data_IF_827354667849
#
_entry.id   IF_827354667849
#
_cell.length_a   1.000
_cell.length_b   1.000
_cell.length_c   1.000
_cell.angle_alpha   90.00
_cell.angle_beta   90.00
_cell.angle_gamma   90.00
#
_symmetry.space_group_name_H-M   'P 1'
#
loop_
_entity.id
_entity.type
_entity.pdbx_description
1 polymer ?
#
# COMPACT_ATOMS: atom_id res chain seq x y z
N UNK A 1 5.83 -8.68 -13.62
CA UNK A 1 5.47 -7.89 -14.27
C UNK A 1 6.34 -6.64 -14.59
N UNK A 2 5.38 -5.71 -13.57
CA UNK A 2 6.38 -4.17 -13.75
C UNK A 2 7.91 -4.30 -13.36
N UNK A 3 8.61 -5.08 -13.27
CA UNK A 3 10.09 -5.29 -13.07
C UNK A 3 10.65 -5.52 -14.21
N UNK A 4 9.93 -6.62 -15.28
CA UNK A 4 10.10 -7.13 -16.10
C UNK A 4 10.85 -5.74 -17.74
N UNK A 5 9.27 -4.86 -17.41
CA UNK A 5 9.90 -3.46 -17.76
C UNK A 5 10.79 -3.28 -18.37
N UNK A 6 11.23 -2.79 -16.72
CA UNK A 6 12.59 -1.99 -16.69
C UNK A 6 13.46 -2.70 -17.23
N UNK A 7 13.77 -3.88 -16.88
CA UNK A 7 15.04 -4.54 -17.22
C UNK A 7 15.51 -4.44 -18.97
N UNK A 8 14.30 -3.97 -19.30
CA UNK A 8 14.91 -3.97 -21.62
C UNK A 8 15.24 -2.90 -22.00
N UNK A 9 15.40 -1.64 -20.81
CA UNK A 9 15.57 -0.39 -21.21
C UNK A 9 17.32 0.27 -20.90
N UNK A 10 18.19 -1.21 -20.92
CA UNK A 10 19.40 -1.09 -20.48
C UNK A 10 20.23 -1.68 -20.75
N UNK A 11 21.15 -1.36 -21.83
CA UNK A 11 22.23 -1.94 -22.87
C UNK A 11 22.98 -2.81 -21.95
N UNK A 12 23.30 -4.15 -22.22
CA UNK A 12 24.04 -5.01 -21.52
C UNK A 12 25.07 -4.81 -21.63
N UNK A 13 25.22 -4.66 -20.34
CA UNK A 13 26.16 -4.93 -19.34
C UNK A 13 25.78 -5.21 -17.68
N UNK A 14 25.69 -6.38 -17.66
CA UNK A 14 25.54 -7.09 -16.10
C UNK A 14 24.38 -6.70 -15.13
N UNK A 15 22.75 -7.87 -15.77
CA UNK A 15 21.85 -7.28 -14.80
C UNK A 15 21.95 -7.87 -13.46
N UNK A 16 21.43 -6.70 -12.76
CA UNK A 16 21.38 -7.09 -11.18
C UNK A 16 20.06 -8.10 -10.97
N UNK A 17 20.14 -8.82 -10.00
CA UNK A 17 19.40 -9.95 -9.94
C UNK A 17 18.01 -9.10 -8.74
N UNK A 18 16.85 -9.24 -8.72
CA UNK A 18 15.74 -8.96 -7.81
C UNK A 18 16.07 -8.63 -6.49
N UNK A 19 16.69 -9.24 -6.54
CA UNK A 19 17.46 -8.67 -4.85
C UNK A 19 18.46 -7.60 -5.01
N UNK A 20 19.36 -7.51 -5.94
CA UNK A 20 19.92 -5.91 -5.79
C UNK A 20 19.39 -4.58 -5.73
N UNK A 21 18.04 -4.65 -6.69
CA UNK A 21 17.76 -3.39 -6.82
C UNK A 21 16.79 -2.95 -5.30
N UNK A 22 16.63 -3.66 -4.20
CA UNK A 22 16.14 -4.07 -2.74
C UNK A 22 16.89 -3.46 -2.01
N UNK A 23 18.56 -3.56 -2.84
CA UNK A 23 19.72 -3.33 -1.39
C UNK A 23 20.59 -2.10 -2.31
N UNK A 24 20.34 -1.65 -3.18
CA UNK A 24 21.22 -0.54 -3.81
C UNK A 24 20.97 1.12 -3.05
N UNK A 25 20.13 1.39 -2.16
CA UNK A 25 19.75 2.51 -1.39
C UNK A 25 20.82 2.44 -0.03
N UNK A 26 21.48 1.83 0.16
CA UNK A 26 22.30 1.40 1.48
C UNK A 26 23.87 1.27 1.40
N UNK A 27 24.19 2.03 0.40
CA UNK A 27 25.81 2.39 0.63
C UNK A 27 26.52 3.40 -0.30
N UNK A 28 26.55 3.79 0.63
CA UNK A 28 28.02 5.44 0.47
C UNK A 28 28.09 5.60 1.73
N UNK A 29 28.79 6.04 2.27
CA UNK A 29 29.60 6.62 3.41
C UNK A 29 30.63 5.76 4.25
N UNK A 30 31.60 4.91 4.07
CA UNK A 30 32.83 4.92 5.08
C UNK A 30 33.40 6.08 5.13
N UNK A 31 33.41 6.52 6.18
CA UNK A 31 34.44 7.80 7.13
C UNK A 31 35.20 6.70 8.15
N UNK A 32 36.18 6.74 8.16
CA UNK A 32 36.91 5.79 9.57
C UNK A 32 37.06 7.60 10.77
N UNK A 33 36.72 6.80 11.80
CA UNK A 33 36.88 8.24 12.63
C UNK A 33 37.04 7.16 14.23
N UNK A 34 37.96 7.99 14.83
CA UNK A 34 38.55 7.20 16.18
C UNK A 34 37.28 7.55 17.05
N UNK A 35 37.23 6.73 18.27
CA UNK A 35 36.50 7.26 19.45
C UNK A 35 37.11 8.11 20.10
N UNK A 36 36.83 9.56 20.27
CA UNK A 36 37.06 10.60 21.62
C UNK A 36 35.71 10.39 22.21
N UNK A 37 36.09 10.14 23.82
CA UNK A 37 34.96 9.89 24.70
C UNK A 37 34.10 11.24 24.67
N UNK A 38 33.39 11.24 24.69
CA UNK A 38 32.26 12.27 25.71
C UNK A 38 31.32 13.31 24.50
N UNK A 39 29.99 12.69 25.63
CA UNK A 39 28.72 13.58 25.57
C UNK A 39 28.26 14.61 24.33
N UNK A 40 27.98 13.36 23.35
CA UNK A 40 27.01 13.83 22.41
C UNK A 40 25.50 12.85 22.11
N UNK A 41 24.34 12.74 22.26
CA UNK A 41 23.34 11.91 22.07
C UNK A 41 23.73 11.63 20.23
N UNK A 42 23.35 10.52 19.77
CA UNK A 42 23.29 10.11 18.57
C UNK A 42 22.16 10.98 17.75
N UNK A 43 22.86 11.56 16.48
CA UNK A 43 22.26 12.60 15.68
C UNK A 43 20.71 11.68 15.49
N UNK A 44 20.69 10.51 15.39
CA UNK A 44 19.21 9.49 14.90
C UNK A 44 18.04 10.03 16.23
N UNK A 45 18.44 10.05 17.60
CA UNK A 45 16.78 10.47 18.57
C UNK A 45 16.84 11.77 18.36
N UNK A 46 17.17 12.57 17.45
CA UNK A 46 16.81 14.20 17.47
C UNK A 46 15.79 13.80 16.45
N UNK A 47 16.11 13.17 15.21
CA UNK A 47 15.07 12.99 14.12
C UNK A 47 13.85 12.13 14.62
N UNK A 48 13.97 11.29 14.84
CA UNK A 48 12.29 10.49 15.48
C UNK A 48 11.66 11.54 16.39
N UNK A 49 12.50 12.69 16.86
CA UNK A 49 11.23 13.41 17.71
C UNK A 49 10.40 14.52 16.80
N UNK A 50 10.90 14.63 15.67
CA UNK A 50 9.56 15.71 14.84
C UNK A 50 8.83 15.20 14.42
N UNK A 51 8.89 14.08 13.53
CA UNK A 51 7.69 13.60 13.56
C UNK A 51 6.32 12.86 14.69
N UNK A 52 7.05 12.50 15.88
CA UNK A 52 6.68 12.02 16.96
C UNK A 52 6.08 13.04 17.63
N UNK A 53 6.68 14.00 17.38
CA UNK A 53 6.23 15.40 18.29
C UNK A 53 4.94 15.89 17.90
N UNK A 54 5.52 16.53 16.34
CA UNK A 54 4.11 17.10 15.88
C UNK A 54 2.76 16.13 16.01
N UNK A 55 2.88 14.75 15.63
CA UNK A 55 2.18 13.63 15.69
C UNK A 55 1.41 13.92 17.09
N UNK A 56 2.00 13.90 17.85
CA UNK A 56 1.97 13.57 19.50
C UNK A 56 1.02 14.89 19.60
N UNK A 57 1.21 15.91 19.43
CA UNK A 57 0.43 17.34 19.51
C UNK A 57 -0.21 18.05 19.02
N UNK A 58 -0.82 16.68 17.81
CA UNK A 58 -1.76 17.23 16.79
C UNK A 58 -2.93 16.15 16.90
N UNK A 59 -2.45 14.80 17.02
CA UNK A 59 -3.06 13.84 16.87
C UNK A 59 -2.35 12.59 17.50
N UNK A 60 -2.22 12.83 19.09
CA UNK A 60 -1.91 11.81 19.78
C UNK A 60 -2.96 10.65 20.38
N UNK A 61 -2.41 10.22 21.30
CA UNK A 61 -3.34 8.90 22.17
C UNK A 61 -3.96 9.90 22.80
N UNK A 62 -5.28 9.53 23.54
CA UNK A 62 -5.92 10.43 24.25
C UNK A 62 -6.44 11.40 23.94
N UNK A 63 -6.54 12.06 22.30
CA UNK A 63 -6.66 13.38 21.82
C UNK A 63 -7.97 13.19 21.43
N UNK A 64 -8.73 14.91 21.33
CA UNK A 64 -9.91 14.76 20.51
C UNK A 64 -9.55 14.56 19.17
N UNK A 65 -9.99 13.76 18.36
CA UNK A 65 -9.52 13.26 17.07
C UNK A 65 -10.51 14.90 15.94
N UNK A 66 -9.83 15.52 15.07
CA UNK A 66 -10.23 16.52 14.15
C UNK A 66 -9.59 16.16 12.83
N UNK A 67 -10.18 15.70 11.72
CA UNK A 67 -9.89 15.78 10.25
C UNK A 67 -8.81 16.48 9.62
N UNK A 68 -9.10 17.91 10.16
CA UNK A 68 -8.31 19.07 9.24
C UNK A 68 -6.80 19.11 9.78
N UNK A 69 -6.65 18.62 11.31
CA UNK A 69 -5.51 17.90 11.81
C UNK A 69 -4.03 17.31 11.31
N UNK A 70 -4.92 16.48 10.29
CA UNK A 70 -3.81 15.89 9.79
C UNK A 70 -3.55 16.30 8.45
N UNK A 71 -4.20 17.04 7.49
CA UNK A 71 -3.59 18.44 6.43
C UNK A 71 -2.56 19.12 7.21
N UNK A 72 -3.11 20.03 8.63
CA UNK A 72 -1.83 20.30 9.28
C UNK A 72 -0.64 19.71 10.00
N UNK A 73 -0.42 18.62 10.02
CA UNK A 73 0.35 17.20 10.33
C UNK A 73 1.07 17.64 8.95
N UNK A 74 0.42 17.69 7.80
CA UNK A 74 0.96 17.61 6.50
C UNK A 74 2.02 18.60 6.04
N UNK A 75 1.33 19.49 6.31
CA UNK A 75 1.74 20.87 6.21
C UNK A 75 3.20 21.65 7.34
N UNK A 76 2.90 21.25 8.10
CA UNK A 76 4.17 21.06 9.64
C UNK A 76 4.96 20.17 8.81
N UNK A 77 5.34 18.88 8.23
CA UNK A 77 6.15 18.22 7.94
C UNK A 77 6.80 18.75 6.62
N UNK A 78 5.83 19.21 5.56
CA UNK A 78 6.39 19.95 4.71
C UNK A 78 7.46 20.83 4.32
N UNK A 79 7.30 21.80 5.87
CA UNK A 79 8.61 22.69 6.41
C UNK A 79 9.60 22.27 6.55
N UNK A 80 10.06 21.08 6.53
CA UNK A 80 10.78 20.46 6.80
C UNK A 80 11.14 19.41 5.72
N UNK A 81 12.94 19.12 5.51
CA UNK A 81 13.41 17.90 4.54
C UNK A 81 12.77 16.74 5.07
N UNK A 82 12.19 15.64 4.43
CA UNK A 82 11.81 14.49 4.05
C UNK A 82 12.69 13.80 5.76
N UNK A 83 12.34 12.99 6.13
CA UNK A 83 12.91 11.59 7.03
C UNK A 83 12.10 10.22 6.88
N UNK A 84 12.48 9.32 6.48
CA UNK A 84 12.53 8.27 6.26
C UNK A 84 12.29 7.65 7.92
N UNK A 85 11.11 6.71 7.91
CA UNK A 85 10.69 6.01 9.09
C UNK A 85 11.91 5.34 9.53
N UNK A 86 12.27 5.65 10.94
CA UNK A 86 13.55 5.23 11.22
C UNK A 86 13.29 3.61 12.21
N UNK A 87 12.22 3.10 12.09
CA UNK A 87 11.89 1.89 13.49
C UNK A 87 12.52 0.84 12.33
N UNK A 88 13.85 0.28 13.20
CA UNK A 88 14.59 -0.99 12.40
C UNK A 88 13.70 -2.30 12.78
N UNK A 89 13.33 -2.94 11.78
CA UNK A 89 13.24 -4.34 11.44
C UNK A 89 13.79 -5.31 11.79
N UNK A 90 14.18 -6.30 12.98
CA UNK A 90 15.47 -7.27 12.95
C UNK A 90 15.04 -8.09 11.66
N UNK A 91 16.74 -8.62 11.30
CA UNK A 91 17.22 -9.29 10.14
C UNK A 91 16.08 -10.25 10.33
N UNK A 92 16.01 -10.54 10.78
CA UNK A 92 14.79 -12.20 11.07
C UNK A 92 13.65 -11.81 10.16
N UNK A 93 12.79 -11.07 10.45
CA UNK A 93 11.77 -10.09 9.36
C UNK A 93 11.88 -9.54 7.90
N UNK A 94 13.19 -8.69 8.21
CA UNK A 94 13.88 -7.76 6.93
C UNK A 94 13.67 -8.66 5.80
N UNK A 95 14.68 -10.21 5.84
CA UNK A 95 14.52 -11.16 5.20
C UNK A 95 14.21 -12.13 4.92
N UNK A 96 13.03 -12.43 5.25
CA UNK A 96 11.92 -13.68 4.98
C UNK A 96 11.51 -13.50 3.08
N UNK A 97 11.70 -14.58 2.76
CA UNK A 97 10.68 -14.79 1.35
C UNK A 97 9.00 -14.94 1.74
N UNK A 98 8.36 -14.30 0.63
CA UNK A 98 6.79 -14.14 0.40
C UNK A 98 6.49 -15.45 1.07
N UNK A 99 6.57 -16.58 1.42
CA UNK A 99 6.32 -17.95 1.56
C UNK A 99 5.99 -17.94 3.06
N UNK A 100 6.82 -17.36 3.54
CA UNK A 100 7.23 -17.56 4.92
C UNK A 100 6.63 -16.51 5.59
N UNK A 101 6.40 -15.22 4.82
CA UNK A 101 5.92 -14.14 5.25
C UNK A 101 4.39 -13.96 5.50
N UNK A 102 3.63 -14.70 4.24
CA UNK A 102 2.59 -15.03 4.39
C UNK A 102 1.95 -16.14 5.34
N UNK A 103 2.80 -16.66 6.09
CA UNK A 103 2.55 -17.72 7.41
C UNK A 103 2.28 -16.62 8.28
N UNK A 104 2.41 -15.56 8.82
CA UNK A 104 2.27 -14.43 9.67
C UNK A 104 1.28 -13.64 9.46
N UNK A 105 0.47 -14.73 10.63
CA UNK A 105 -1.24 -13.68 10.74
C UNK A 105 -1.29 -13.10 12.13
N UNK A 106 -2.50 -11.80 11.91
CA UNK A 106 -2.73 -11.58 13.35
C UNK A 106 -3.92 -12.78 13.54
N UNK A 107 -3.72 -13.30 15.45
CA UNK A 107 -5.00 -14.13 15.45
C UNK A 107 -6.32 -13.57 15.31
N UNK A 108 -7.43 -14.48 14.82
CA UNK A 108 -8.38 -13.29 14.71
C UNK A 108 -9.28 -12.64 16.14
N UNK A 109 -8.80 -13.24 17.25
CA UNK A 109 -9.50 -12.36 18.49
C UNK A 109 -8.85 -11.57 18.54
N UNK A 110 -7.65 -10.84 18.39
CA UNK A 110 -6.51 -9.76 18.21
C UNK A 110 -7.40 -9.09 16.71
N UNK A 111 -8.18 -9.34 15.98
CA UNK A 111 -8.65 -8.66 15.64
C UNK A 111 -9.62 -6.88 16.10
N UNK A 112 -8.91 -5.54 15.36
CA UNK A 112 -9.87 -4.47 16.00
C UNK A 112 -11.77 -4.65 15.64
N UNK A 113 -12.12 -4.46 17.02
CA UNK A 113 -13.56 -4.43 16.95
C UNK A 113 -14.20 -5.85 16.53
N UNK A 114 -13.15 -6.93 16.81
CA UNK A 114 -13.68 -7.90 16.24
C UNK A 114 -14.82 -8.36 17.49
N UNK A 115 -15.97 -9.25 17.62
CA UNK A 115 -17.31 -9.66 17.75
C UNK A 115 -17.91 -8.30 18.62
N UNK A 116 -17.49 -6.96 18.11
CA UNK A 116 -18.45 -5.84 18.61
C UNK A 116 -19.69 -5.51 17.71
N UNK A 117 -19.58 -6.49 16.64
CA UNK A 117 -21.17 -6.77 15.28
C UNK A 117 -21.22 -4.88 14.53
N UNK A 118 -20.16 -4.69 14.30
CA UNK A 118 -19.80 -3.28 13.74
C UNK A 118 -19.98 -3.01 12.07
N UNK A 119 -20.11 -4.43 11.63
CA UNK A 119 -19.82 -4.48 10.25
C UNK A 119 -18.78 -4.23 9.49
N UNK A 120 -17.65 -3.98 10.37
CA UNK A 120 -16.49 -3.70 9.66
C UNK A 120 -15.17 -4.21 10.78
N UNK A 121 -14.31 -5.11 10.68
CA UNK A 121 -13.18 -5.76 11.46
C UNK A 121 -11.85 -5.56 10.84
N UNK A 122 -10.98 -5.28 11.77
CA UNK A 122 -9.56 -4.89 10.94
C UNK A 122 -8.28 -5.87 11.48
N UNK A 123 -7.51 -6.29 10.75
CA UNK A 123 -6.64 -7.13 10.65
C UNK A 123 -5.39 -6.21 10.43
N UNK A 124 -4.56 -6.02 11.93
CA UNK A 124 -3.25 -5.18 11.73
C UNK A 124 -2.26 -6.24 10.76
N UNK A 125 -1.51 -5.72 10.34
CA UNK A 125 -0.79 -6.65 9.35
C UNK A 125 1.08 -6.44 9.70
N UNK A 126 1.42 -7.31 9.83
CA UNK A 126 2.59 -7.73 10.79
C UNK A 126 4.25 -7.49 9.43
N UNK A 127 5.23 -6.55 9.83
CA UNK A 127 6.06 -6.07 8.91
C UNK A 127 7.41 -7.36 8.68
N UNK A 128 7.84 -6.89 7.37
CA UNK A 128 8.38 -8.36 6.78
C UNK A 128 8.73 -8.37 4.95
N UNK A 129 9.18 -9.49 4.96
CA UNK A 129 9.82 -9.31 3.35
C UNK A 129 9.71 -7.99 2.52
N UNK A 130 9.00 -7.63 2.06
CA UNK A 130 9.07 -6.59 0.94
C UNK A 130 8.02 -4.93 2.12
N UNK A 131 7.39 -5.23 3.11
CA UNK A 131 6.40 -4.60 3.92
C UNK A 131 7.56 -4.42 4.82
N UNK A 132 8.41 -3.57 5.02
CA UNK A 132 9.34 -3.25 5.96
C UNK A 132 8.93 -1.78 6.70
N UNK A 133 8.53 -0.97 5.88
CA UNK A 133 8.39 0.64 6.66
C UNK A 133 7.22 0.34 7.24
N UNK A 134 7.24 1.17 8.69
CA UNK A 134 6.45 0.96 9.51
C UNK A 134 5.04 2.14 9.45
N UNK A 135 3.57 1.66 10.39
CA UNK A 135 2.62 2.76 10.05
C UNK A 135 2.72 3.16 11.42
N UNK A 136 2.04 4.40 11.76
CA UNK A 136 1.16 4.43 13.16
C UNK A 136 -0.52 4.26 12.70
N UNK A 137 -0.84 2.80 13.36
CA UNK A 137 -2.18 2.93 13.57
C UNK A 137 -3.08 2.94 14.77
N UNK A 138 -3.54 4.26 14.08
CA UNK A 138 -4.69 4.75 15.68
C UNK A 138 -6.42 4.11 15.16
N UNK A 139 -7.09 3.97 15.88
CA UNK A 139 -8.68 3.85 16.06
C UNK A 139 -9.08 5.22 16.25
N UNK A 140 -10.42 6.04 16.22
CA UNK A 140 -10.72 6.90 16.58
C UNK A 140 -11.99 6.57 17.28
N UNK A 141 -12.69 6.45 18.83
CA UNK A 141 -13.72 5.95 19.14
C UNK A 141 -14.43 6.90 20.05
N UNK A 142 -15.37 7.61 19.69
CA UNK A 142 -16.56 8.74 20.44
C UNK A 142 -15.38 9.63 20.46
N UNK A 143 -15.09 10.04 18.64
CA UNK A 143 -13.81 11.57 18.68
C UNK A 143 -12.56 11.36 19.26
N UNK A 144 -12.06 9.97 20.47
CA UNK A 144 -11.16 10.25 20.66
C UNK A 144 -10.06 9.50 20.06
N UNK A 145 -8.81 9.85 20.10
CA UNK A 145 -7.89 8.66 19.81
C UNK A 145 -7.50 7.89 20.64
N UNK A 146 -7.16 6.29 19.88
CA UNK A 146 -6.19 5.25 20.37
C UNK A 146 -5.33 4.72 19.31
N UNK A 147 -4.40 4.77 20.00
CA UNK A 147 -3.22 4.23 19.01
C UNK A 147 -3.36 2.72 19.32
N UNK A 148 -2.99 2.52 18.49
CA UNK A 148 -2.83 0.67 18.14
C UNK A 148 -1.73 -0.17 18.45
N UNK A 149 -1.01 -0.48 19.40
CA UNK A 149 -0.23 -1.04 20.10
C UNK A 149 0.16 -2.31 19.84
N UNK A 150 1.55 -2.86 18.77
CA UNK A 150 2.19 -4.05 18.62
C UNK A 150 2.25 -4.73 19.42
N UNK A 151 1.59 -6.10 20.06
CA UNK A 151 1.62 -6.71 20.89
C UNK A 151 2.31 -8.08 20.11
N UNK A 152 3.49 -8.75 20.04
CA UNK A 152 4.23 -10.02 19.75
C UNK A 152 3.20 -11.58 19.78
N UNK A 153 2.01 -11.37 20.80
CA UNK A 153 1.13 -12.60 21.07
C UNK A 153 0.26 -12.21 20.64
N UNK A 154 -0.59 -10.93 19.55
CA UNK A 154 -1.36 -11.33 18.70
C UNK A 154 -1.22 -11.55 17.57
N UNK A 155 -0.21 -12.50 17.54
CA UNK A 155 0.09 -12.99 15.93
C UNK A 155 0.71 -14.72 16.20
N UNK A 156 0.33 -14.80 14.90
CA UNK A 156 0.57 -16.37 14.86
C UNK A 156 1.88 -16.34 13.90
N UNK A 157 2.72 -16.79 14.09
CA UNK A 157 4.48 -16.78 13.08
C UNK A 157 4.48 -17.83 12.61
N UNK A 158 3.74 -18.65 12.41
CA UNK A 158 3.13 -20.29 11.65
C UNK A 158 4.94 -20.77 12.13
N UNK A 159 5.43 -21.28 10.69
CA UNK A 159 6.89 -22.02 11.43
C UNK A 159 7.89 -21.51 11.51
N UNK A 160 7.87 -19.86 12.16
CA UNK A 160 9.65 -19.34 12.35
C UNK A 160 9.25 -19.12 13.67
N UNK A 161 10.26 -19.39 13.81
CA UNK A 161 11.16 -19.38 15.39
C UNK A 161 11.12 -17.50 15.53
N UNK A 162 10.37 -17.31 16.57
CA UNK A 162 10.88 -15.69 17.25
C UNK A 162 11.31 -16.13 18.31
N UNK A 163 12.15 -15.08 18.91
CA UNK A 163 12.33 -14.52 20.54
C UNK A 163 11.50 -14.21 21.03
N UNK A 164 11.31 -14.32 22.73
CA UNK A 164 10.54 -14.56 23.49
C UNK A 164 9.72 -13.13 23.75
N UNK A 165 10.76 -12.25 23.67
CA UNK A 165 10.25 -10.67 23.93
C UNK A 165 10.94 -10.05 22.44
N UNK A 166 9.85 -9.32 21.31
CA UNK A 166 10.36 -8.61 20.79
C UNK A 166 10.03 -7.10 20.80
N UNK A 167 10.87 -6.09 20.35
CA UNK A 167 10.78 -4.69 20.56
C UNK A 167 8.67 -4.38 19.89
N UNK A 168 8.53 -3.24 19.83
CA UNK A 168 7.35 -2.50 19.29
C UNK A 168 7.88 -2.65 17.71
N UNK A 169 7.49 -3.41 17.14
CA UNK A 169 7.66 -3.28 15.75
C UNK A 169 6.88 -2.50 14.98
N UNK A 170 5.84 -2.08 15.40
CA UNK A 170 4.75 -1.69 14.80
C UNK A 170 4.01 -2.39 13.37
N UNK A 171 2.88 -2.02 12.95
CA UNK A 171 2.79 -2.14 11.28
C UNK A 171 2.95 -2.26 10.63
N UNK A 172 2.45 -2.74 9.00
CA UNK A 172 3.27 -2.78 7.73
C UNK A 172 1.83 -2.03 6.93
N UNK A 173 0.83 -2.21 7.64
CA UNK A 173 -0.24 -2.02 7.29
C UNK A 173 -1.54 -2.62 7.63
N UNK A 174 -3.02 -2.62 7.47
CA UNK A 174 -3.83 -3.50 7.86
C UNK A 174 -5.00 -3.75 6.45
N UNK A 175 -5.40 -4.77 7.25
CA UNK A 175 -6.70 -5.56 6.22
C UNK A 175 -8.03 -4.98 6.88
N UNK A 176 -9.48 -4.73 5.88
CA UNK A 176 -10.25 -4.70 5.93
C UNK A 176 -11.19 -5.71 5.96
N UNK A 177 -12.24 -6.28 6.83
CA UNK A 177 -12.80 -7.09 6.44
C UNK A 177 -14.34 -6.49 6.76
N UNK A 178 -15.72 -6.98 5.66
CA UNK A 178 -16.76 -6.19 5.94
C UNK A 178 -17.90 -7.79 6.11
N UNK A 179 -19.07 -7.14 6.54
CA UNK A 179 -19.84 -8.02 6.75
C UNK A 179 -20.46 -7.72 5.00
N UNK A 180 -20.77 -9.19 4.52
CA UNK A 180 -21.52 -9.12 3.49
C UNK A 180 -23.48 -9.78 4.43
N UNK A 181 -23.82 -8.82 3.94
CA UNK A 181 -25.49 -8.55 5.28
C UNK A 181 -26.12 -10.05 5.30
N UNK A 182 -25.44 -11.35 4.75
CA UNK A 182 -26.28 -12.73 4.96
C UNK A 182 -25.35 -13.69 4.79
N UNK A 183 -23.60 -13.28 5.38
CA UNK A 183 -22.67 -13.74 5.30
C UNK A 183 -21.91 -13.65 5.89
N UNK A 184 -20.10 -14.63 5.83
CA UNK A 184 -19.17 -14.72 6.99
C UNK A 184 -18.44 -13.21 6.83
N UNK A 185 -17.31 -12.80 7.83
CA UNK A 185 -16.74 -11.48 7.13
C UNK A 185 -15.97 -12.07 5.99
N UNK A 186 -15.80 -10.77 4.82
CA UNK A 186 -14.60 -11.39 4.11
C UNK A 186 -13.70 -9.85 3.86
N UNK A 187 -12.45 -10.17 3.29
CA UNK A 187 -11.60 -9.02 2.81
C UNK A 187 -12.48 -8.13 1.88
N UNK A 188 -12.61 -7.11 2.33
CA UNK A 188 -13.13 -5.91 2.16
C UNK A 188 -12.08 -4.94 0.92
N UNK A 189 -11.22 -4.74 1.82
CA UNK A 189 -9.52 -3.58 1.29
C UNK A 189 -8.26 -4.24 2.18
N UNK A 190 -7.54 -3.89 1.42
CA UNK A 190 -6.11 -3.75 2.04
C UNK A 190 -5.26 -3.03 1.92
N UNK A 191 -5.12 -1.79 2.64
CA UNK A 191 -3.75 -0.97 2.69
C UNK A 191 -2.21 -1.07 3.37
N UNK A 192 -1.12 -1.40 2.08
CA UNK A 192 -0.12 -2.37 2.81
C UNK A 192 0.99 -1.72 1.54
N UNK A 193 1.89 -1.18 2.44
CA UNK A 193 3.28 -0.62 1.37
C UNK A 193 3.22 0.71 0.98
N UNK A 194 3.79 1.14 1.02
CA UNK A 194 3.88 2.67 0.13
C UNK A 194 2.67 3.48 0.40
N UNK A 195 2.04 3.81 -1.22
CA UNK A 195 0.48 4.24 -0.69
C UNK A 195 -0.25 3.23 -1.89
N UNK A 196 0.27 1.81 -1.68
CA UNK A 196 -1.24 0.49 -2.29
C UNK A 196 -1.79 0.14 -1.49
N UNK A 197 -3.20 0.10 -2.09
CA UNK A 197 -4.35 -0.32 -1.36
C UNK A 197 -5.18 -1.17 -2.83
N UNK A 198 -5.96 -2.20 -2.21
CA UNK A 198 -6.68 -2.63 -3.19
C UNK A 198 -7.87 -2.93 -2.58
N UNK A 199 -8.90 -2.87 -3.34
CA UNK A 199 -10.67 -3.72 -2.30
C UNK A 199 -11.18 -4.58 -3.64
N UNK A 200 -11.44 -5.30 -2.73
CA UNK A 200 -12.72 -6.74 -2.98
C UNK A 200 -13.77 -5.82 -3.23
N UNK A 201 -15.10 -6.90 -4.11
CA UNK A 201 -16.33 -7.05 -4.73
C UNK A 201 -16.50 -7.91 -3.73
N UNK A 202 -17.95 -8.25 -3.78
CA UNK A 202 -18.18 -10.12 -3.13
C UNK A 202 -17.96 -10.40 -4.22
N UNK A 203 -17.46 -12.01 -3.68
CA UNK A 203 -17.02 -13.36 -4.59
C UNK A 203 -15.87 -13.15 -4.93
N UNK A 204 -15.21 -11.84 -4.81
CA UNK A 204 -13.18 -11.89 -5.61
C UNK A 204 -12.48 -12.28 -4.74
N UNK A 205 -11.51 -12.44 -4.78
CA UNK A 205 -9.83 -13.05 -3.66
C UNK A 205 -9.27 -12.33 -5.01
N UNK A 206 -9.42 -11.68 -5.74
CA UNK A 206 -7.79 -11.33 -6.67
C UNK A 206 -8.56 -10.00 -6.85
N UNK A 207 -7.67 -9.02 -7.82
CA UNK A 207 -7.91 -7.83 -8.54
C UNK A 207 -6.71 -6.85 -8.48
N UNK A 208 -6.76 -6.01 -9.50
CA UNK A 208 -5.80 -4.56 -9.48
C UNK A 208 -5.25 -4.02 -8.32
N UNK A 209 -4.18 -3.55 -8.03
CA UNK A 209 -3.83 -2.87 -6.84
C UNK A 209 -3.91 -1.33 -7.26
N UNK A 210 -4.43 -0.47 -6.35
CA UNK A 210 -4.01 0.76 -7.09
C UNK A 210 -2.99 1.76 -5.72
N UNK A 211 -3.03 2.90 -6.60
CA UNK A 211 -1.49 3.49 -5.89
C UNK A 211 -2.55 5.25 -5.42
N UNK A 212 -2.58 5.41 -4.61
CA UNK A 212 -3.18 6.91 -4.22
C UNK A 212 -2.19 8.03 -4.66
N UNK A 213 -0.94 7.98 -5.19
CA UNK A 213 0.45 8.91 -5.65
C UNK A 213 1.31 8.00 -6.63
N UNK A 214 1.50 8.44 -7.50
CA UNK A 214 2.78 8.40 -8.43
C UNK A 214 3.58 9.35 -8.28
N UNK A 215 5.15 9.84 -8.26
CA UNK A 215 5.42 10.40 -8.53
C UNK A 215 6.81 9.88 -9.25
N UNK A 216 7.36 10.91 -10.02
CA UNK A 216 8.26 10.33 -11.06
C UNK A 216 8.50 8.95 -11.86
N UNK A 217 6.82 8.69 -12.12
CA UNK A 217 6.99 7.38 -12.97
C UNK A 217 8.42 7.73 -14.16
N UNK A 218 8.41 6.80 -14.36
CA UNK A 218 9.54 6.48 -15.64
C UNK A 218 10.92 7.21 -15.73
N UNK A 219 10.82 8.08 -14.36
CA UNK A 219 12.55 8.96 -14.63
C UNK A 219 13.53 7.92 -14.08
N UNK A 220 14.75 8.58 -15.24
CA UNK A 220 16.00 7.89 -15.53
C UNK A 220 16.57 7.60 -14.05
N UNK A 221 16.21 8.21 -13.25
CA UNK A 221 16.80 8.50 -12.07
C UNK A 221 16.05 7.76 -10.20
N UNK A 222 15.05 6.94 -11.30
CA UNK A 222 14.27 6.22 -10.53
C UNK A 222 13.13 7.07 -9.87
N UNK A 223 11.91 5.91 -9.21
CA UNK A 223 10.87 6.42 -9.16
C UNK A 223 10.61 7.07 -7.77
N UNK A 224 9.54 7.85 -7.36
CA UNK A 224 9.80 8.16 -5.60
C UNK A 224 8.32 7.95 -5.39
N UNK A 225 8.40 6.86 -4.36
CA UNK A 225 7.57 6.36 -3.34
C UNK A 225 7.15 6.68 -2.61
N UNK A 226 6.27 7.42 -2.49
CA UNK A 226 5.13 8.56 -1.52
C UNK A 226 4.83 7.11 -0.40
N UNK A 227 4.60 7.29 0.80
CA UNK A 227 4.84 6.21 1.85
C UNK A 227 2.91 6.56 2.88
N UNK A 228 2.37 5.99 3.25
CA UNK A 228 1.08 6.03 4.46
C UNK A 228 2.39 6.26 5.62
N UNK A 229 2.16 7.63 6.33
CA UNK A 229 3.14 6.75 7.52
C UNK A 229 2.26 7.07 8.79
N UNK A 230 0.95 7.48 8.51
CA UNK A 230 0.04 7.18 9.87
C UNK A 230 -1.49 6.99 9.46
N UNK A 231 -2.50 6.66 9.83
CA UNK A 231 -3.37 6.31 10.00
C UNK A 231 -4.55 6.58 10.78
N UNK A 232 -5.94 6.60 10.58
CA UNK A 232 -6.77 7.09 11.54
C UNK A 232 -8.16 6.38 11.45
N UNK A 233 -8.92 5.18 12.06
CA UNK A 233 -9.64 4.70 11.37
C UNK A 233 -10.75 5.15 12.36
N UNK A 234 -11.96 5.60 11.68
CA UNK A 234 -12.77 5.82 12.63
C UNK A 234 -13.98 4.60 12.72
N UNK A 235 -14.41 4.94 14.04
CA UNK A 235 -15.16 3.31 14.50
C UNK A 235 -16.44 3.44 13.89
N UNK A 236 -16.89 2.68 13.20
CA UNK A 236 -18.19 2.43 12.52
C UNK A 236 -18.95 2.32 13.37
N UNK A 237 -20.87 3.00 13.20
CA UNK A 237 -21.68 2.81 13.57
C UNK A 237 -22.24 1.21 13.97
N UNK A 238 -22.84 0.61 14.67
CA UNK A 238 -23.13 -0.86 14.72
C UNK A 238 -24.19 -1.27 13.10
N UNK A 239 -24.60 -0.32 12.28
CA UNK A 239 -25.61 -0.26 11.45
C UNK A 239 -24.88 0.20 9.92
N UNK A 240 -23.95 0.72 10.18
CA UNK A 240 -22.84 1.31 9.48
C UNK A 240 -22.95 0.18 8.37
N UNK A 241 -22.94 0.59 6.72
CA UNK A 241 -22.17 -0.02 5.26
C UNK A 241 -21.02 0.43 4.68
N UNK A 242 -20.59 1.74 5.81
CA UNK A 242 -19.56 2.66 5.71
C UNK A 242 -18.45 2.77 6.71
N UNK A 243 -17.14 2.38 6.20
CA UNK A 243 -16.14 2.93 6.74
C UNK A 243 -15.14 4.30 6.63
N UNK A 244 -14.79 4.90 7.35
CA UNK A 244 -14.05 6.19 7.32
C UNK A 244 -12.85 5.92 7.32
N UNK A 245 -11.71 6.28 6.79
CA UNK A 245 -10.24 5.97 7.37
C UNK A 245 -9.68 7.51 6.63
N UNK A 246 -8.67 8.33 7.77
CA UNK A 246 -7.59 9.31 7.40
C UNK A 246 -6.21 8.46 7.44
N UNK A 247 -5.73 9.37 6.13
CA UNK A 247 -4.26 8.93 6.05
C UNK A 247 -3.24 10.33 6.01
N UNK A 248 -2.03 9.64 6.52
CA UNK A 248 -1.25 10.97 6.40
C UNK A 248 0.00 10.25 5.69
N UNK A 249 -0.02 10.82 4.33
CA UNK A 249 1.41 10.69 3.16
C UNK A 249 2.30 11.57 3.48
N UNK A 250 3.46 10.78 2.95
CA UNK A 250 4.89 11.68 3.21
C UNK A 250 5.69 10.77 2.67
N UNK A 251 6.59 11.82 1.93
CA UNK A 251 7.90 11.54 0.99
C UNK A 251 8.86 12.85 1.01
N UNK A 252 9.45 12.46 0.30
CA UNK A 252 10.40 13.47 -0.53
C UNK A 252 10.52 14.89 -0.80
N UNK A 253 9.18 15.06 -1.96
CA UNK A 253 8.58 15.99 -2.70
C UNK A 253 7.81 16.29 -1.84
N UNK A 254 6.80 15.68 -1.47
CA UNK A 254 5.52 16.14 -1.01
C UNK A 254 5.05 15.43 0.22
N UNK A 255 3.99 15.48 1.15
CA UNK A 255 3.58 15.42 2.00
C UNK A 255 1.78 15.68 1.55
N UNK A 256 0.38 14.77 2.22
CA UNK A 256 -0.75 14.98 1.72
C UNK A 256 -1.46 14.49 3.39
N UNK A 257 -2.85 14.86 3.11
CA UNK A 257 -3.85 14.16 3.98
C UNK A 257 -4.50 13.96 3.15
N UNK A 258 -5.39 12.54 3.04
CA UNK A 258 -6.26 11.48 2.90
C UNK A 258 -7.54 11.40 3.41
N UNK A 259 -8.14 11.06 3.35
CA UNK A 259 -9.60 10.84 3.98
C UNK A 259 -9.95 9.48 2.97
N UNK A 260 -10.71 8.77 3.10
CA UNK A 260 -11.08 7.60 2.16
C UNK A 260 -12.51 6.77 2.97
N UNK A 261 -13.28 6.65 2.13
CA UNK A 261 -14.84 6.48 2.39
C UNK A 261 -15.08 5.28 1.91
N UNK A 262 -14.76 4.03 2.40
CA UNK A 262 -15.09 2.44 1.84
C UNK A 262 -16.78 2.23 2.17
N UNK A 263 -17.62 1.36 1.31
CA UNK A 263 -18.66 1.07 1.13
C UNK A 263 -18.72 -0.34 0.59
N UNK A 264 -18.65 -1.23 1.56
CA UNK A 264 -18.69 -2.55 0.64
C UNK A 264 -19.84 -2.65 0.49
N UNK A 265 -20.29 -4.14 -0.54
CA UNK A 265 -21.85 -4.63 -0.84
C UNK A 265 -21.04 -5.56 -1.96
N UNK A 266 -22.01 -6.01 -2.86
CA UNK A 266 -21.76 -6.56 -4.30
C UNK A 266 -20.97 -5.90 -5.32
N UNK A 267 -20.51 -4.71 -5.07
CA UNK A 267 -19.57 -3.30 -5.29
C UNK A 267 -18.76 -2.77 -4.43
N UNK A 268 -17.42 -3.17 -4.35
CA UNK A 268 -16.47 -1.82 -3.29
C UNK A 268 -16.28 -0.52 -3.83
N UNK A 269 -16.97 0.25 -3.02
CA UNK A 269 -16.71 1.47 -3.40
C UNK A 269 -15.47 2.31 -2.57
N UNK A 270 -14.49 3.46 -3.13
CA UNK A 270 -13.77 3.61 -2.37
C UNK A 270 -13.81 5.57 -2.53
N UNK A 271 -14.18 6.13 -1.85
CA UNK A 271 -14.58 7.70 -2.07
C UNK A 271 -13.00 8.05 -1.40
N UNK A 272 -12.57 8.59 -2.32
CA UNK A 272 -10.78 9.29 -1.71
C UNK A 272 -10.95 10.73 -2.28
N UNK A 273 -10.72 11.22 -1.51
CA UNK A 273 -10.67 12.65 -0.74
C UNK A 273 -9.04 12.95 -0.10
N UNK A 274 -8.17 14.11 -1.25
CA UNK A 274 -6.89 14.02 -0.83
C UNK A 274 -6.56 15.42 -1.29
N UNK A 275 -5.14 16.41 -0.12
CA UNK A 275 -5.22 17.17 0.23
C UNK A 275 -3.75 17.30 -0.34
N UNK A 276 -2.65 17.61 -1.01
CA UNK A 276 -1.38 17.60 -1.48
C UNK A 276 -0.65 18.76 -0.66
N UNK A 277 0.67 18.53 -0.05
CA UNK A 277 1.54 19.76 -0.07
C UNK A 277 2.83 19.41 0.02
N UNK A 278 3.30 20.02 -1.20
CA UNK A 278 4.63 19.94 -1.75
C UNK A 278 5.55 20.61 -1.11
N UNK A 279 6.82 19.80 -1.28
CA UNK A 279 7.90 20.41 -0.47
C UNK A 279 8.75 21.04 -1.73
N UNK A 280 9.03 20.63 -2.68
CA UNK A 280 9.18 21.24 -3.93
C UNK A 280 8.54 21.21 -5.56
N UNK A 281 9.46 21.11 -6.22
CA UNK A 281 8.16 21.53 -7.43
C UNK A 281 7.92 19.91 -8.15
N UNK A 282 6.99 19.84 -8.47
CA UNK A 282 6.77 17.97 -9.24
C UNK A 282 6.04 18.60 -10.44
N UNK A 283 7.22 17.84 -11.11
CA UNK A 283 6.97 18.00 -12.98
C UNK A 283 6.31 16.81 -13.29
N UNK A 284 6.49 15.83 -12.89
CA UNK A 284 5.85 13.93 -13.04
C UNK A 284 4.91 13.98 -11.83
N UNK A 285 4.07 13.34 -11.95
CA UNK A 285 2.98 12.90 -10.94
C UNK A 285 1.92 12.26 -11.75
N UNK A 286 1.10 11.48 -10.84
CA UNK A 286 -0.19 10.46 -11.49
C UNK A 286 -0.83 10.07 -10.10
N UNK A 287 -2.11 10.28 -10.16
CA UNK A 287 -3.35 10.09 -9.17
C UNK A 287 -4.19 9.16 -9.64
N UNK A 288 -4.34 8.07 -8.92
CA UNK A 288 -5.41 6.67 -8.94
C UNK A 288 -4.15 6.29 -9.91
N UNK A 289 -3.18 5.67 -10.07
CA UNK A 289 -2.70 4.61 -10.69
C UNK A 289 -2.66 3.59 -10.48
N UNK A 290 -2.59 2.40 -10.84
CA UNK A 290 -3.31 1.26 -11.01
C UNK A 290 -2.57 0.18 -12.05
N UNK A 291 -2.14 -1.13 -11.28
CA UNK A 291 -1.18 -2.02 -11.83
C UNK A 291 -2.14 -3.53 -11.93
N UNK A 292 -1.68 -4.26 -13.10
CA UNK A 292 -2.40 -5.47 -13.26
C UNK A 292 -1.52 -6.52 -13.93
N UNK A 293 -1.61 -7.74 -14.14
CA UNK A 293 -1.01 -8.38 -14.58
C UNK A 293 -1.64 -9.21 -16.05
N UNK A 294 -0.97 -9.12 -17.51
CA UNK A 294 -0.79 -9.96 -18.51
C UNK A 294 -0.42 -10.25 -18.92
N UNK A 295 -0.08 -11.94 -18.83
CA UNK A 295 0.78 -12.67 -19.57
C UNK A 295 0.54 -13.16 -20.43
N UNK A 296 -0.44 -13.68 -21.14
CA UNK A 296 -0.84 -14.29 -22.31
C UNK A 296 -2.57 -14.80 -22.21
N UNK A 297 -3.08 -14.07 -23.57
CA UNK A 297 -4.67 -14.73 -23.90
C UNK A 297 -4.84 -15.41 -25.15
N UNK A 298 -6.16 -15.14 -25.74
CA UNK A 298 -6.39 -16.06 -26.91
C UNK A 298 -5.74 -15.32 -28.34
N UNK A 299 -6.03 -14.29 -27.63
CA UNK A 299 -5.15 -13.11 -29.18
C UNK A 299 -3.58 -12.96 -29.09
N UNK A 300 -2.98 -13.15 -27.85
CA UNK A 300 -1.58 -13.04 -27.66
C UNK A 300 -0.92 -13.67 -26.62
N UNK A 301 -1.04 -15.18 -27.45
CA UNK A 301 -0.82 -16.47 -26.88
C UNK A 301 1.17 -16.86 -27.43
N UNK A 302 1.87 -16.59 -26.39
CA UNK A 302 3.39 -16.81 -26.65
C UNK A 302 3.51 -18.41 -26.55
N UNK A 303 4.65 -18.60 -27.41
CA UNK A 303 5.16 -20.50 -26.79
C UNK A 303 5.71 -20.23 -25.47
N UNK A 304 4.80 -21.13 -24.65
CA UNK A 304 4.71 -21.39 -23.10
C UNK A 304 4.40 -22.47 -23.29
N UNK A 305 5.21 -23.16 -21.83
CA UNK A 305 4.78 -24.81 -21.19
C UNK A 305 3.35 -24.67 -20.66
N UNK A 306 2.92 -23.26 -20.54
CA UNK A 306 1.62 -23.24 -19.70
C UNK A 306 0.30 -23.84 -20.32
N UNK A 307 -0.04 -24.85 -19.71
CA UNK A 307 -1.22 -25.63 -20.73
C UNK A 307 -2.77 -25.03 -20.10
N UNK A 308 -2.88 -23.87 -19.59
CA UNK A 308 -4.34 -22.91 -19.61
C UNK A 308 -4.70 -22.14 -21.04
N UNK A 309 -5.12 -21.70 -20.85
CA UNK A 309 -5.70 -21.07 -22.29
C UNK A 309 -5.64 -19.47 -22.38
N UNK A 310 -5.26 -19.15 -20.89
CA UNK A 310 -5.08 -17.53 -20.82
C UNK A 310 -4.62 -17.59 -19.33
N UNK A 311 -3.75 -16.47 -19.47
CA UNK A 311 -3.38 -16.12 -17.84
C UNK A 311 -2.98 -14.50 -17.72
N UNK A 312 -4.46 -13.76 -17.14
CA UNK A 312 -3.96 -12.83 -16.71
C UNK A 312 -5.16 -12.11 -15.46
N UNK A 313 -5.01 -11.24 -15.20
CA UNK A 313 -5.93 -10.61 -13.90
C UNK A 313 -6.55 -9.26 -14.48
N UNK A 314 -6.66 -8.75 -15.55
CA UNK A 314 -7.23 -8.14 -16.40
C UNK A 314 -7.33 -7.89 -18.16
N UNK A 315 -8.46 -7.90 -18.40
CA UNK A 315 -8.40 -7.97 -20.36
C UNK A 315 -7.89 -6.89 -21.12
N UNK A 316 -8.14 -5.57 -20.35
CA UNK A 316 -7.51 -4.18 -20.77
C UNK A 316 -7.83 -3.39 -20.34
N UNK A 317 -8.20 -1.98 -20.49
CA UNK A 317 -8.31 -0.94 -20.25
C UNK A 317 -9.49 -0.01 -21.14
N UNK A 318 -10.38 0.19 -19.99
CA UNK A 318 -11.29 1.03 -20.22
C UNK A 318 -11.62 2.42 -19.80
N UNK A 319 -11.53 3.58 -20.91
CA UNK A 319 -11.63 4.70 -20.40
C UNK A 319 -13.12 5.70 -20.97
N UNK A 320 -13.57 6.60 -19.94
CA UNK A 320 -14.38 7.14 -20.46
C UNK A 320 -14.05 8.29 -20.78
N UNK A 321 -13.90 9.00 -21.49
CA UNK A 321 -13.24 10.58 -22.11
C UNK A 321 -14.23 11.41 -21.98
N UNK A 322 -13.89 13.10 -21.89
CA UNK A 322 -14.59 14.38 -21.81
C UNK A 322 -15.61 14.39 -22.24
N UNK A 323 -15.95 13.35 -23.75
CA UNK A 323 -16.84 13.40 -24.93
C UNK A 323 -18.18 12.99 -24.38
N UNK A 324 -17.96 12.07 -23.35
CA UNK A 324 -18.61 10.59 -22.98
C UNK A 324 -18.64 9.67 -24.17
N UNK A 325 -17.51 9.60 -24.87
CA UNK A 325 -17.02 8.54 -25.39
C UNK A 325 -16.40 7.47 -24.65
N UNK A 326 -17.03 6.26 -24.80
CA UNK A 326 -16.22 4.58 -23.89
C UNK A 326 -14.91 4.07 -25.37
N UNK A 327 -13.78 4.15 -25.01
CA UNK A 327 -12.61 3.50 -24.86
C UNK A 327 -12.13 2.06 -24.76
N UNK A 328 -12.00 1.15 -25.51
CA UNK A 328 -11.76 -0.20 -24.99
C UNK A 328 -10.07 -0.20 -25.42
N UNK A 329 -9.58 -0.58 -24.75
CA UNK A 329 -7.98 -1.09 -24.87
C UNK A 329 -7.72 -2.36 -24.08
N UNK A 330 -7.22 -3.32 -25.25
CA UNK A 330 -7.24 -5.07 -24.78
C UNK A 330 -5.66 -5.13 -24.19
N UNK A 331 -5.37 -5.66 -23.48
CA UNK A 331 -4.12 -5.75 -22.82
C UNK A 331 -3.46 -6.68 -23.82
N UNK A 332 -1.97 -6.75 -24.20
CA UNK A 332 -0.94 -7.54 -24.12
C UNK A 332 0.54 -7.30 -23.91
N UNK A 333 0.74 -8.91 -24.19
CA UNK A 333 2.61 -8.28 -23.64
C UNK A 333 3.32 -8.50 -25.16
N UNK A 334 3.84 -7.48 -24.96
CA UNK A 334 4.60 -6.91 -26.10
C UNK A 334 6.20 -7.18 -26.19
N UNK A 335 6.57 -7.46 -27.14
CA UNK A 335 7.96 -7.82 -26.82
C UNK A 335 8.82 -6.73 -25.96
N UNK A 336 8.29 -5.42 -26.73
CA UNK A 336 9.16 -4.40 -26.13
C UNK A 336 8.20 -3.38 -25.29
N UNK A 337 8.59 -2.41 -24.49
CA UNK A 337 7.79 -1.71 -23.64
C UNK A 337 6.79 -0.66 -24.76
N UNK A 338 5.29 -0.36 -24.11
CA UNK A 338 4.50 0.61 -24.91
C UNK A 338 4.25 1.43 -24.41
N UNK A 339 4.36 2.56 -24.38
CA UNK A 339 3.79 3.45 -23.68
C UNK A 339 2.61 4.48 -24.45
N UNK A 340 1.26 4.47 -24.11
CA UNK A 340 0.27 4.73 -24.77
C UNK A 340 -0.36 6.34 -23.62
N UNK A 341 -0.60 7.06 -24.81
CA UNK A 341 -1.21 8.69 -23.91
C UNK A 341 -1.97 9.00 -24.50
N UNK A 342 -3.40 9.57 -23.99
CA UNK A 342 -4.92 9.81 -24.03
C UNK A 342 -4.80 10.79 -23.38
N UNK A 343 -4.62 12.22 -24.45
CA UNK A 343 -4.95 13.77 -23.82
C UNK A 343 -6.05 14.30 -23.74
N UNK A 344 -6.91 13.93 -22.60
CA UNK A 344 -8.16 14.39 -22.26
C UNK A 344 -8.03 15.42 -21.56
N UNK A 345 -9.38 16.67 -21.70
CA UNK A 345 -9.23 17.91 -20.79
C UNK A 345 -10.28 17.65 -19.85
N UNK A 346 -11.19 16.27 -19.78
CA UNK A 346 -12.05 16.39 -18.70
C UNK A 346 -11.86 14.76 -18.67
N UNK A 347 -11.41 13.87 -18.13
CA UNK A 347 -11.35 12.93 -18.35
C UNK A 347 -12.60 12.34 -17.44
N UNK A 348 -13.16 11.62 -17.66
CA UNK A 348 -14.58 10.84 -17.04
C UNK A 348 -14.07 10.12 -16.05
N UNK A 349 -13.61 8.86 -16.18
CA UNK A 349 -12.86 7.34 -15.70
C UNK A 349 -12.01 6.25 -16.13
N UNK A 350 -11.59 5.71 -15.49
CA UNK A 350 -10.72 4.35 -16.35
C UNK A 350 -10.62 3.59 -15.62
N UNK A 351 -10.43 2.11 -15.96
CA UNK A 351 -10.18 1.59 -15.19
C UNK A 351 -9.79 0.16 -16.07
N UNK A 352 -9.72 -0.77 -15.02
CA UNK A 352 -9.20 -2.15 -16.05
C UNK A 352 -9.96 -3.23 -15.40
N UNK A 353 -10.10 -3.89 -16.72
CA UNK A 353 -11.57 -4.66 -16.57
C UNK A 353 -11.23 -6.45 -16.60
N UNK A 354 -11.67 -7.60 -15.88
CA UNK A 354 -11.68 -8.47 -16.62
C UNK A 354 -12.88 -8.86 -16.81
N UNK A 355 -13.35 -8.90 -18.12
CA UNK A 355 -14.49 -9.10 -19.34
C UNK A 355 -14.93 -10.77 -18.65
N UNK A 356 -14.10 -11.45 -19.17
CA UNK A 356 -13.87 -13.03 -19.19
C UNK A 356 -13.69 -13.46 -17.64
N UNK A 357 -14.80 -14.26 -17.13
CA UNK A 357 -14.98 -14.60 -15.95
C UNK A 357 -15.43 -16.12 -15.59
N UNK A 358 -15.47 -17.17 -16.47
CA UNK A 358 -15.72 -18.09 -16.93
C UNK A 358 -14.22 -19.07 -16.36
N UNK A 359 -14.30 -20.13 -15.88
CA UNK A 359 -13.19 -21.56 -15.55
C UNK A 359 -12.71 -22.01 -16.74
N UNK A 360 -13.81 -22.36 -17.87
CA UNK A 360 -13.36 -22.29 -18.68
C UNK A 360 -12.32 -21.31 -19.51
N UNK A 361 -12.23 -20.28 -19.34
CA UNK A 361 -11.22 -19.07 -20.17
C UNK A 361 -9.87 -19.76 -19.46
N UNK A 362 -9.70 -19.80 -18.14
CA UNK A 362 -8.70 -19.35 -17.26
C UNK A 362 -7.80 -20.89 -17.20
N UNK A 363 -8.92 -22.14 -16.87
CA UNK A 363 -8.40 -23.32 -16.33
C UNK A 363 -7.35 -23.45 -15.40
N UNK A 364 -7.39 -22.50 -14.55
CA UNK A 364 -7.01 -22.09 -12.98
C UNK A 364 -7.59 -22.51 -11.72
N UNK A 365 -7.23 -23.81 -11.52
CA UNK A 365 -7.93 -24.21 -9.92
C UNK A 365 -7.18 -23.38 -8.93
N UNK A 366 -6.05 -22.65 -8.89
CA UNK A 366 -6.01 -21.70 -7.57
C UNK A 366 -6.50 -20.66 -8.07
N UNK A 367 -7.55 -20.10 -8.40
CA UNK A 367 -7.84 -18.37 -9.02
C UNK A 367 -9.25 -18.73 -9.41
N UNK A 368 -10.22 -17.94 -8.69
CA UNK A 368 -11.16 -17.65 -8.69
C UNK A 368 -11.30 -16.27 -9.57
N UNK A 369 -11.91 -16.46 -10.61
CA UNK A 369 -12.18 -15.21 -11.97
C UNK A 369 -13.58 -14.52 -11.24
#
# INVERSE_FOLDING_TARGET
>A
AASDVYKRQVPATHSPTRRQWLMGSAALLGVTSLPLPGLLPPAHAQNQTYFQQVLGELLGDGQKFVATNVLELARQLAKKPYQGPTNPLPELFAGLDAETYAQIKAKPQSYIWDQEGRGFTIEPLHRGFAFQAPIALNVVEDGVIRRVTYEQNRFDFGKLTVPETLPNLSFSGFRIYGDAQDGPMREVAVFQGATFYRSLARGQITGATARSLVVKLGDQKGEEFPTFRAFWLEKPSPVSDTMIIHALLDSESVTGAYRFTIKSGEITLIDTEMTLVPRTTIDNYGIAGMTSTYYFGPNSRRATDDIRPAAYKSGGLQIKNGNEEWIWRPLSNPQALQISQFVDPSPRGFGFLQRDRDFATFQDDEQSY
#
